data_IF_731836505446
#
_entry.id   IF_731836505446
#
_cell.length_a   1.000
_cell.length_b   1.000
_cell.length_c   1.000
_cell.angle_alpha   90.00
_cell.angle_beta   90.00
_cell.angle_gamma   90.00
#
_symmetry.space_group_name_H-M   'P 1'
#
loop_
_entity.id
_entity.type
_entity.pdbx_description
1 polymer ?
#
# COMPACT_ATOMS: atom_id res chain seq x y z
N UNK A 1 -6.44 7.36 5.05
CA UNK A 1 -7.20 6.46 4.55
C UNK A 1 -6.49 5.28 4.99
N UNK A 2 -6.39 4.43 5.89
CA UNK A 2 -6.26 3.00 5.95
C UNK A 2 -6.43 1.88 5.15
N UNK A 3 -6.26 0.99 3.89
CA UNK A 3 -6.79 -0.02 3.32
C UNK A 3 -5.65 -1.29 3.62
N UNK A 4 -6.23 -1.98 4.36
CA UNK A 4 -6.11 -3.51 4.78
C UNK A 4 -6.29 -4.34 3.92
N UNK A 5 -5.18 -4.85 2.75
CA UNK A 5 -5.27 -5.52 1.68
C UNK A 5 -4.02 -6.43 1.07
N UNK A 6 -4.37 -7.93 0.96
CA UNK A 6 -3.48 -8.28 0.01
C UNK A 6 -3.03 -7.88 -1.13
N UNK A 7 -3.80 -7.58 -1.61
CA UNK A 7 -3.45 -6.78 -3.27
C UNK A 7 -3.54 -8.21 -4.43
N UNK A 8 -4.64 -9.28 -4.48
CA UNK A 8 -4.35 -10.39 -5.19
C UNK A 8 -5.96 -9.89 -5.30
N UNK A 9 -5.99 -9.68 -6.83
CA UNK A 9 -7.12 -9.51 -7.24
C UNK A 9 -7.30 -10.02 -8.69
N UNK A 10 -8.73 -10.82 -8.33
CA UNK A 10 -8.97 -12.23 -9.77
C UNK A 10 -9.10 -11.68 -11.55
N UNK A 11 -9.72 -10.46 -11.36
CA UNK A 11 -9.91 -9.76 -12.90
C UNK A 11 -8.95 -9.00 -13.36
N UNK A 12 -7.02 -9.33 -12.91
CA UNK A 12 -5.70 -8.34 -13.54
C UNK A 12 -6.00 -7.21 -13.17
N UNK A 13 -6.78 -6.84 -12.03
CA UNK A 13 -6.87 -5.40 -11.81
C UNK A 13 -6.98 -4.43 -13.05
N UNK A 14 -8.46 -5.15 -13.76
CA UNK A 14 -8.94 -4.10 -14.67
C UNK A 14 -9.67 -2.98 -13.88
N UNK A 15 -9.48 -1.76 -14.44
CA UNK A 15 -10.34 -0.91 -13.53
C UNK A 15 -9.28 -0.16 -12.49
N UNK A 16 -9.08 -1.59 -12.04
CA UNK A 16 -8.47 -1.43 -10.39
C UNK A 16 -7.52 0.62 -9.57
N UNK A 17 -6.41 0.59 -11.23
CA UNK A 17 -5.61 1.74 -10.89
C UNK A 17 -6.38 3.13 -11.23
N UNK A 18 -7.76 3.34 -11.82
CA UNK A 18 -8.24 4.33 -11.91
C UNK A 18 -9.09 4.56 -10.30
N UNK A 19 -9.56 3.57 -10.05
CA UNK A 19 -10.34 3.48 -8.74
C UNK A 19 -9.23 4.23 -7.27
N UNK A 20 -8.13 3.46 -7.86
CA UNK A 20 -6.70 3.69 -6.66
C UNK A 20 -6.46 5.03 -6.77
N UNK A 21 -6.33 5.99 -8.06
CA UNK A 21 -6.03 6.97 -8.55
C UNK A 21 -7.38 8.02 -7.43
N UNK A 22 -8.30 8.19 -7.79
CA UNK A 22 -9.56 8.61 -7.11
C UNK A 22 -9.29 8.42 -5.86
N UNK A 23 -9.22 6.91 -5.01
CA UNK A 23 -9.19 7.17 -3.95
C UNK A 23 -8.02 7.56 -2.93
N UNK A 24 -6.61 7.62 -3.97
CA UNK A 24 -5.27 8.48 -3.41
C UNK A 24 -6.27 10.11 -3.46
N UNK A 25 -6.46 10.42 -4.66
CA UNK A 25 -7.10 12.10 -4.88
C UNK A 25 -8.12 11.97 -3.43
N UNK A 26 -8.78 11.49 -2.92
CA UNK A 26 -9.55 11.80 -1.92
C UNK A 26 -9.06 11.78 -0.29
N UNK A 27 -7.88 11.50 -0.26
CA UNK A 27 -7.82 11.32 1.04
C UNK A 27 -6.06 11.98 1.03
N UNK A 28 -5.69 12.74 2.31
CA UNK A 28 -5.20 13.57 2.79
C UNK A 28 -3.52 12.49 2.50
N UNK A 29 -3.39 11.14 2.43
CA UNK A 29 -2.58 10.14 2.85
C UNK A 29 -3.61 8.48 2.43
N UNK A 30 -3.17 7.96 1.93
CA UNK A 30 -3.25 6.53 1.47
C UNK A 30 -2.43 5.23 2.03
N UNK A 31 -2.48 5.04 3.26
CA UNK A 31 -1.37 4.44 3.91
C UNK A 31 -1.96 2.62 3.66
N UNK A 32 -1.66 1.42 2.45
CA UNK A 32 -1.77 0.38 2.40
C UNK A 32 -0.74 -0.61 3.12
N UNK A 33 -1.87 -1.06 4.29
CA UNK A 33 -1.33 -1.95 5.28
C UNK A 33 -1.35 -3.69 4.56
N UNK A 34 -0.39 -4.12 4.25
CA UNK A 34 0.15 -5.80 3.56
C UNK A 34 0.36 -7.12 4.36
N UNK A 35 -0.65 -7.96 4.29
CA UNK A 35 -0.24 -8.95 5.50
C UNK A 35 0.69 -10.35 4.47
N UNK A 36 1.32 -9.89 3.66
CA UNK A 36 1.61 -10.98 3.18
C UNK A 36 3.67 -9.92 2.83
N UNK A 37 3.50 -8.57 2.95
CA UNK A 37 5.03 -8.17 3.27
C UNK A 37 5.89 -8.98 4.07
N UNK A 38 4.89 -10.03 5.21
CA UNK A 38 6.13 -10.83 6.15
C UNK A 38 6.96 -12.08 5.73
N UNK A 39 7.12 -12.05 3.98
CA UNK A 39 7.37 -13.14 3.51
C UNK A 39 8.48 -12.27 2.72
N UNK A 40 9.73 -12.87 3.28
CA UNK A 40 10.90 -12.10 1.75
C UNK A 40 11.19 -12.51 0.46
N UNK A 41 10.02 -13.46 0.06
CA UNK A 41 9.84 -13.66 -1.38
C UNK A 41 8.69 -13.01 -2.05
N UNK A 42 8.03 -11.80 -0.89
CA UNK A 42 7.25 -11.20 -1.26
C UNK A 42 7.61 -9.98 -2.83
N UNK A 43 6.99 -10.56 -3.81
CA UNK A 43 7.20 -9.80 -5.12
C UNK A 43 6.02 -8.97 -5.77
N UNK A 44 5.79 -8.06 -5.90
CA UNK A 44 4.75 -7.36 -6.72
C UNK A 44 4.29 -7.66 -8.57
N UNK A 45 4.40 -9.03 -8.24
CA UNK A 45 4.07 -9.93 -9.80
C UNK A 45 2.24 -9.84 -9.95
N UNK A 46 1.85 -9.53 -8.69
CA UNK A 46 0.22 -10.09 -9.37
C UNK A 46 -0.40 -8.23 -9.76
N UNK A 47 -0.94 -8.49 -10.51
CA UNK A 47 -1.64 -7.22 -11.58
C UNK A 47 -2.28 -6.51 -11.00
N UNK A 48 -3.09 -6.65 -9.80
CA UNK A 48 -3.82 -5.99 -8.96
C UNK A 48 -2.53 -4.73 -7.77
N UNK A 49 -1.48 -5.77 -7.03
CA UNK A 49 -0.60 -5.08 -6.57
C UNK A 49 0.80 -4.32 -7.66
N UNK A 50 0.35 -4.77 -8.62
CA UNK A 50 1.20 -3.39 -9.67
C UNK A 50 0.06 -2.40 -10.29
N UNK A 51 -0.79 -2.82 -9.78
CA UNK A 51 -2.10 -1.28 -10.49
C UNK A 51 -2.34 -0.57 -9.23
N UNK A 52 -1.93 -1.06 -7.98
CA UNK A 52 -2.58 -0.46 -6.35
C UNK A 52 -0.91 0.42 -6.12
N UNK A 53 0.37 -0.37 -6.13
CA UNK A 53 1.63 0.31 -5.79
C UNK A 53 1.73 1.67 -6.11
N UNK A 54 1.65 2.35 -7.66
CA UNK A 54 1.83 4.03 -7.79
C UNK A 54 0.66 4.76 -7.11
N UNK A 55 -0.10 4.03 -6.14
CA UNK A 55 -1.37 4.86 -5.68
C UNK A 55 -1.41 5.30 -4.11
N UNK A 56 -0.58 4.39 -3.87
CA UNK A 56 0.12 4.69 -1.84
C UNK A 56 0.89 5.32 -2.07
N UNK A 57 0.98 5.84 -0.68
CA UNK A 57 2.01 7.35 -0.11
C UNK A 57 2.86 6.16 0.88
N UNK A 58 2.07 5.21 1.42
CA UNK A 58 2.99 4.76 2.23
C UNK A 58 1.96 2.69 2.32
N UNK A 59 3.33 1.60 2.51
CA UNK A 59 3.16 0.53 1.89
C UNK A 59 4.06 -0.10 3.25
N UNK A 60 3.16 -0.79 4.41
CA UNK A 60 3.52 -1.06 5.52
C UNK A 60 2.92 -2.88 5.76
N UNK A 61 3.46 -3.27 6.48
CA UNK A 61 3.12 -4.63 7.08
C UNK A 61 2.30 -4.72 7.73
N UNK A 62 1.31 -5.56 7.80
CA UNK A 62 0.99 -5.82 9.23
C UNK A 62 0.31 -7.38 9.24
N UNK A 63 1.16 -8.03 9.92
CA UNK A 63 0.90 -9.68 10.17
C UNK A 63 1.22 -9.84 11.53
N UNK A 64 1.63 -9.10 12.29
CA UNK A 64 1.95 -9.10 13.83
C UNK A 64 1.62 -7.58 14.44
N UNK A 65 1.35 -8.04 15.97
CA UNK A 65 1.73 -7.02 16.91
C UNK A 65 2.54 -5.92 17.15
N UNK A 66 3.75 -6.63 16.97
CA UNK A 66 4.69 -5.19 16.32
C UNK A 66 4.70 -4.71 14.74
N UNK A 67 4.21 -5.06 13.76
CA UNK A 67 3.97 -4.45 12.80
C UNK A 67 2.34 -3.06 13.15
N UNK A 68 1.72 -3.32 14.25
CA UNK A 68 0.56 -2.19 14.80
C UNK A 68 1.38 -1.37 15.29
N UNK A 69 2.38 -1.76 16.91
CA UNK A 69 3.07 -0.73 17.19
C UNK A 69 4.25 0.29 16.26
N UNK A 70 4.89 -0.70 14.73
CA UNK A 70 5.44 0.28 14.34
C UNK A 70 4.34 1.09 13.25
N UNK A 71 3.40 0.72 12.98
CA UNK A 71 1.92 1.57 12.07
C UNK A 71 1.78 2.82 13.23
N UNK A 72 1.71 2.91 14.59
CA UNK A 72 1.37 3.44 15.20
C UNK A 72 2.35 4.61 15.33
N UNK A 73 3.42 4.47 15.52
CA UNK A 73 4.55 5.42 14.74
C UNK A 73 4.70 6.28 13.54
N UNK A 74 4.76 5.18 12.74
CA UNK A 74 4.46 6.06 11.32
C UNK A 74 3.44 6.64 11.00
N UNK A 75 2.17 6.73 11.53
CA UNK A 75 1.13 7.48 11.50
C UNK A 75 1.01 8.66 12.59
N UNK A 76 2.48 8.82 13.51
CA UNK A 76 2.50 10.10 14.53
C UNK A 76 3.79 10.67 13.65
N UNK A 77 4.24 10.26 12.53
CA UNK A 77 5.32 11.28 11.74
C UNK A 77 4.19 12.45 10.71
N UNK A 78 4.54 13.49 10.18
CA UNK A 78 3.96 13.91 9.46
C UNK A 78 3.99 13.08 7.61
N UNK A 79 3.31 13.25 7.29
CA UNK A 79 2.50 12.31 6.10
C UNK A 79 4.01 12.70 4.64
N UNK A 80 4.54 11.68 4.53
CA UNK A 80 5.43 11.77 3.07
C UNK A 80 5.51 13.13 2.41
N UNK A 81 5.91 14.22 2.00
CA UNK A 81 5.49 15.02 0.90
C UNK A 81 6.16 14.06 -0.41
N UNK A 82 4.92 13.68 -0.77
CA UNK A 82 5.10 12.73 -2.18
C UNK A 82 6.71 12.25 -2.67
N UNK A 83 7.24 11.16 -1.80
CA UNK A 83 8.45 10.52 -1.94
C UNK A 83 8.52 10.01 -2.75
N UNK A 84 9.66 10.26 -3.89
CA UNK A 84 9.71 9.61 -5.55
C UNK A 84 9.46 8.52 -5.25
N UNK A 85 8.73 8.02 -6.35
CA UNK A 85 8.17 6.45 -6.28
C UNK A 85 9.15 5.14 -6.52
N UNK A 86 10.32 5.65 -6.83
CA UNK A 86 11.63 4.99 -7.41
C UNK A 86 11.96 3.92 -6.43
N UNK A 87 11.39 3.61 -4.99
CA UNK A 87 11.81 2.45 -4.13
C UNK A 87 11.06 1.10 -4.52
N UNK A 88 10.20 1.10 -5.49
CA UNK A 88 9.52 -0.35 -5.74
C UNK A 88 9.68 -0.53 -7.00
N UNK A 89 10.37 -0.48 -7.55
CA UNK A 89 10.59 -0.86 -8.85
C UNK A 89 11.53 -2.28 -8.78
#
# INVERSE_FOLDING_TARGET
VLLVSDGLDREAGEGLAEEMQRLHKSCKELIWLNPLLRYEKFEARPAGVRAMLPHVDRFLPVHNLKSLVDLAHAISEPAPRLVEKRAWR
#
